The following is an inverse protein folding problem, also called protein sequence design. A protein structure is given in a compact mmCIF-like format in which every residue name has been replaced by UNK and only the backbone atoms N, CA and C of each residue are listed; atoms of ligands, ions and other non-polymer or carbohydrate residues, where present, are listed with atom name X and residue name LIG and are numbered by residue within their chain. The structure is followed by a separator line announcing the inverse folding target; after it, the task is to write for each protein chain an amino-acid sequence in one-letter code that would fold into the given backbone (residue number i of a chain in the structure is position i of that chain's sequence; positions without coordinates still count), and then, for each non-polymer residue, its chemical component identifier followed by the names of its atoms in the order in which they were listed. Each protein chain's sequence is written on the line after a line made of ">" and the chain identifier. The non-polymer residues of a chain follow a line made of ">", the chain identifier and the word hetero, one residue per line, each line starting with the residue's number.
data_IF_379747729908
#
_entry.id   IF_379747729908
#
_cell.length_a   1.000
_cell.length_b   1.000
_cell.length_c   1.000
_cell.angle_alpha   90.00
_cell.angle_beta   90.00
_cell.angle_gamma   90.00
#
_symmetry.space_group_name_H-M   'P 1'
#
loop_
_entity.id
_entity.type
_entity.pdbx_description
1 polymer ?
#
# COMPACT_ATOMS: atom_id res chain seq x y z
N UNK A 1 -12.34 -7.99 42.18
CA UNK A 1 -12.67 -6.56 41.27
C UNK A 1 -13.06 -7.90 40.07
N UNK A 2 -14.55 -7.11 39.73
CA UNK A 2 -14.88 -7.89 38.62
C UNK A 2 -14.34 -7.21 37.53
N UNK A 3 -13.70 -7.81 36.49
CA UNK A 3 -13.12 -7.30 35.40
C UNK A 3 -14.26 -7.36 34.55
N UNK A 4 -14.58 -6.49 33.31
CA UNK A 4 -15.68 -5.97 33.25
C UNK A 4 -15.71 -6.73 31.42
N UNK A 5 -15.99 -7.69 31.08
CA UNK A 5 -16.18 -8.59 29.80
C UNK A 5 -16.49 -8.00 28.81
N UNK A 6 -15.39 -7.45 27.97
CA UNK A 6 -16.00 -6.52 26.63
C UNK A 6 -17.53 -7.10 26.20
N UNK A 7 -18.79 -7.02 26.10
CA UNK A 7 -19.87 -7.38 25.89
C UNK A 7 -20.05 -7.42 24.26
N UNK A 8 -20.05 -8.58 23.53
CA UNK A 8 -20.02 -8.52 22.14
C UNK A 8 -21.17 -7.64 21.36
N UNK A 9 -20.54 -6.20 21.00
CA UNK A 9 -21.81 -5.04 21.07
C UNK A 9 -21.39 -3.54 21.44
N UNK A 10 -20.35 -3.44 22.27
CA UNK A 10 -20.01 -1.95 22.61
C UNK A 10 -18.74 -1.41 21.59
N UNK A 11 -18.71 -2.35 20.80
CA UNK A 11 -17.69 -1.69 19.70
C UNK A 11 -18.57 -0.46 18.73
N UNK A 12 -17.95 0.55 18.38
CA UNK A 12 -18.29 1.62 17.51
C UNK A 12 -18.62 0.66 15.90
N UNK A 13 -19.17 1.38 15.38
CA UNK A 13 -19.63 1.02 13.50
C UNK A 13 -18.24 1.29 13.04
N UNK A 14 -17.35 0.24 11.92
CA UNK A 14 -16.51 0.91 11.54
C UNK A 14 -16.51 1.13 10.01
N UNK A 15 -18.05 1.31 9.28
CA UNK A 15 -18.35 2.04 8.27
C UNK A 15 -17.44 3.56 8.34
N UNK A 16 -17.91 4.24 9.24
CA UNK A 16 -17.88 5.88 9.53
C UNK A 16 -16.92 6.19 10.24
N UNK A 17 -15.69 5.10 10.55
CA UNK A 17 -14.70 5.56 11.06
C UNK A 17 -13.38 6.11 10.18
N UNK A 18 -12.77 7.32 10.43
CA UNK A 18 -11.45 7.61 9.88
C UNK A 18 -10.39 6.92 10.23
N UNK A 19 -9.46 6.82 8.74
CA UNK A 19 -8.22 6.02 9.04
C UNK A 19 -7.49 5.76 10.76
N UNK A 20 -7.14 7.13 11.16
CA UNK A 20 -6.18 7.27 12.48
C UNK A 20 -7.05 6.05 13.62
N UNK A 21 -8.54 6.44 13.60
CA UNK A 21 -9.41 5.99 15.14
C UNK A 21 -9.07 4.41 14.99
N UNK A 22 -9.68 4.04 13.44
CA UNK A 22 -9.48 2.50 13.14
C UNK A 22 -7.88 1.67 13.74
N UNK A 23 -7.15 2.78 12.83
CA UNK A 23 -5.92 2.05 13.14
C UNK A 23 -5.44 2.29 14.92
N UNK A 24 -5.58 3.39 15.13
CA UNK A 24 -5.40 3.47 16.61
C UNK A 24 -6.53 2.09 17.55
N UNK A 25 -7.58 1.79 17.50
CA UNK A 25 -8.29 0.80 17.80
C UNK A 25 -7.48 -0.07 17.72
N UNK A 26 -7.66 -0.79 16.41
CA UNK A 26 -6.69 -1.91 15.97
C UNK A 26 -5.72 -2.51 16.57
N UNK A 27 -4.46 -1.25 16.63
CA UNK A 27 -3.39 -1.54 17.61
C UNK A 27 -3.77 -1.83 19.08
N UNK A 28 -4.71 -1.15 19.87
CA UNK A 28 -5.16 -1.47 21.00
C UNK A 28 -5.71 -2.70 21.22
N UNK A 29 -6.16 -3.16 20.31
CA UNK A 29 -6.55 -4.79 20.04
C UNK A 29 -5.57 -5.90 20.04
N UNK A 30 -4.67 -5.41 19.33
CA UNK A 30 -3.38 -6.33 19.18
C UNK A 30 -2.82 -6.10 20.23
N UNK A 31 -2.24 -5.02 21.18
CA UNK A 31 -1.39 -5.27 22.58
C UNK A 31 -2.00 -6.00 23.43
N UNK A 32 -3.98 -5.76 23.16
CA UNK A 32 -4.31 -7.02 24.32
C UNK A 32 -4.80 -8.23 23.86
N UNK A 33 -4.76 -8.40 22.59
CA UNK A 33 -4.16 -10.09 22.59
C UNK A 33 -2.90 -10.51 22.59
N UNK A 34 -2.08 -9.51 22.13
CA UNK A 34 -0.24 -10.17 22.26
C UNK A 34 -0.04 -10.17 24.07
N UNK A 35 -0.75 -9.52 24.95
CA UNK A 35 -0.84 -9.40 26.64
C UNK A 35 -1.52 -10.84 26.99
N UNK A 36 -2.15 -11.66 26.44
CA UNK A 36 -2.32 -13.09 26.69
C UNK A 36 -3.54 -13.33 27.58
N UNK A 37 -3.99 -12.20 28.45
CA UNK A 37 -4.72 -12.08 29.78
C UNK A 37 -6.09 -12.61 29.47
N UNK A 38 -6.54 -12.18 28.21
CA UNK A 38 -7.49 -12.30 28.20
C UNK A 38 -8.58 -13.61 27.78
N UNK A 39 -9.65 -14.05 28.63
CA UNK A 39 -10.24 -15.73 28.29
C UNK A 39 -10.42 -15.62 26.73
N UNK A 40 -10.65 -16.74 26.74
CA UNK A 40 -10.66 -17.27 25.19
C UNK A 40 -12.03 -17.01 24.28
N UNK A 41 -12.94 -16.33 25.03
CA UNK A 41 -13.80 -16.19 24.45
C UNK A 41 -13.52 -14.74 24.01
N UNK A 42 -12.96 -14.06 24.62
CA UNK A 42 -12.61 -12.52 24.91
C UNK A 42 -11.94 -12.50 23.34
N UNK A 43 -11.17 -12.96 23.70
CA UNK A 43 -10.13 -12.87 22.11
C UNK A 43 -10.27 -13.49 21.45
N UNK A 44 -11.47 -14.10 21.15
CA UNK A 44 -11.68 -14.08 19.30
C UNK A 44 -13.08 -13.02 19.40
N UNK A 45 -13.63 -12.58 20.40
CA UNK A 45 -13.71 -11.60 19.68
C UNK A 45 -13.00 -10.28 19.43
N UNK A 46 -11.98 -10.04 20.19
CA UNK A 46 -10.98 -8.76 20.05
C UNK A 46 -10.24 -9.23 18.82
N UNK A 47 -10.11 -10.59 18.44
CA UNK A 47 -9.61 -11.17 17.31
C UNK A 47 -10.51 -10.59 16.06
N UNK A 48 -11.69 -10.44 16.05
CA UNK A 48 -12.71 -10.68 14.75
C UNK A 48 -12.70 -9.60 14.68
N UNK A 49 -12.77 -8.48 15.66
CA UNK A 49 -12.75 -6.78 15.82
C UNK A 49 -11.29 -6.03 14.88
N UNK A 50 -9.86 -6.86 15.45
CA UNK A 50 -9.26 -6.67 14.44
C UNK A 50 -9.25 -7.10 12.87
N UNK A 51 -9.59 -8.18 12.65
CA UNK A 51 -9.81 -7.87 11.48
C UNK A 51 -10.63 -7.62 10.52
N UNK A 52 -12.10 -6.72 11.43
CA UNK A 52 -13.01 -5.88 11.00
C UNK A 52 -12.23 -4.55 10.48
N UNK A 53 -11.26 -4.11 11.47
CA UNK A 53 -10.88 -3.06 11.53
C UNK A 53 -9.88 -3.15 10.25
N UNK A 54 -8.86 -4.27 10.02
CA UNK A 54 -7.19 -4.28 9.14
C UNK A 54 -7.95 -4.08 7.69
N UNK A 55 -9.49 -4.85 7.67
CA UNK A 55 -10.11 -4.69 6.80
C UNK A 55 -10.80 -3.09 6.26
N UNK A 56 -11.19 -2.72 7.13
CA UNK A 56 -11.03 -1.02 7.28
C UNK A 56 -10.24 0.04 5.84
N UNK A 57 -8.91 -0.27 7.49
CA UNK A 57 -7.84 0.19 7.45
C UNK A 57 -7.04 -0.04 5.95
N UNK A 58 -7.39 -1.56 5.36
CA UNK A 58 -6.78 -1.97 4.17
C UNK A 58 -7.59 -0.82 2.68
N UNK A 59 -9.06 -0.99 2.70
CA UNK A 59 -9.75 -0.33 1.71
C UNK A 59 -9.82 1.45 1.79
N UNK A 60 -9.51 1.43 2.89
CA UNK A 60 -9.19 3.47 2.55
C UNK A 60 -7.32 3.44 2.24
N UNK A 61 -6.50 2.66 2.07
CA UNK A 61 -5.20 2.57 1.77
C UNK A 61 -5.18 2.28 0.33
N UNK A 62 -6.02 1.18 0.24
CA UNK A 62 -5.98 1.39 -1.52
C UNK A 62 -6.72 2.25 -2.75
N UNK A 63 -8.10 2.86 -1.77
CA UNK A 63 -8.98 3.65 -2.38
C UNK A 63 -7.59 5.44 -2.53
N UNK A 64 -6.96 5.56 -1.51
CA UNK A 64 -5.65 6.58 -1.85
C UNK A 64 -4.56 5.94 -2.43
N UNK A 65 -4.35 5.07 -2.53
CA UNK A 65 -3.02 4.40 -3.97
C UNK A 65 -3.76 4.86 -5.18
N UNK A 66 -4.93 4.70 -5.42
CA UNK A 66 -5.80 4.28 -6.42
C UNK A 66 -5.39 5.66 -7.03
N UNK A 67 -6.43 6.81 -5.79
CA UNK A 67 -6.26 8.43 -6.19
C UNK A 67 -4.75 8.90 -6.52
N UNK A 68 -3.64 8.44 -6.03
CA UNK A 68 -2.39 8.73 -6.36
C UNK A 68 -2.07 8.49 -7.65
N UNK A 69 -2.15 7.37 -8.16
CA UNK A 69 -1.83 6.83 -9.33
C UNK A 69 -2.57 7.20 -10.33
N UNK A 70 -4.02 7.87 -10.26
CA UNK A 70 -4.59 8.27 -11.34
C UNK A 70 -4.18 9.79 -11.38
N UNK A 71 -3.72 10.34 -10.32
CA UNK A 71 -3.34 11.66 -10.43
C UNK A 71 -1.71 11.88 -10.86
N UNK A 72 -0.64 11.01 -10.62
CA UNK A 72 0.57 10.87 -11.50
C UNK A 72 0.69 9.82 -12.89
N UNK A 73 -0.58 9.54 -13.00
CA UNK A 73 -0.42 9.16 -14.81
C UNK A 73 0.06 9.66 -15.82
N UNK A 74 1.12 9.80 -16.74
CA UNK A 74 1.16 10.60 -17.67
C UNK A 74 0.16 10.85 -18.52
N UNK A 75 -0.41 11.82 -18.96
CA UNK A 75 -1.18 12.18 -19.94
C UNK A 75 -0.69 11.50 -21.51
N UNK A 76 -0.34 10.19 -21.93
CA UNK A 76 -0.35 9.78 -23.24
C UNK A 76 -0.91 11.29 -24.02
N UNK A 77 0.41 11.96 -24.83
CA UNK A 77 0.65 12.95 -25.62
C UNK A 77 -0.05 11.91 -26.56
N UNK A 78 -1.23 12.63 -27.41
CA UNK A 78 -1.50 11.97 -28.76
C UNK A 78 -0.58 12.78 -29.58
N UNK A 79 0.09 11.73 -30.23
CA UNK A 79 1.08 12.41 -31.08
C UNK A 79 2.48 12.37 -30.91
N UNK A 80 3.40 11.34 -30.99
CA UNK A 80 4.51 11.21 -30.59
C UNK A 80 5.00 10.45 -32.08
N UNK A 81 4.91 10.79 -32.99
CA UNK A 81 5.17 10.34 -34.07
C UNK A 81 6.82 9.35 -34.39
N UNK A 82 6.57 8.14 -34.75
CA UNK A 82 7.68 6.81 -35.10
C UNK A 82 9.05 8.11 -35.46
N UNK A 83 9.84 7.93 -34.41
CA UNK A 83 11.52 8.67 -34.82
C UNK A 83 12.18 7.54 -35.61
N UNK A 84 12.43 7.55 -37.14
CA UNK A 84 12.73 6.31 -37.79
C UNK A 84 14.26 6.61 -37.40
N UNK A 85 14.75 5.59 -37.27
CA UNK A 85 16.44 5.38 -36.88
C UNK A 85 17.60 5.31 -38.20
N UNK A 86 18.38 6.48 -37.95
CA UNK A 86 18.80 6.53 -39.07
C UNK A 86 19.99 5.83 -38.82
N UNK A 87 20.21 5.02 -39.72
CA UNK A 87 21.46 3.90 -40.02
C UNK A 87 22.64 4.74 -40.26
N UNK A 88 23.50 4.40 -39.29
CA UNK A 88 25.10 5.36 -39.80
C UNK A 88 25.73 4.16 -40.66
N UNK A 89 25.72 3.75 -41.37
CA UNK A 89 26.17 2.60 -42.66
C UNK A 89 26.60 3.61 -44.04
N UNK A 90 27.85 4.46 -43.97
CA UNK A 90 28.65 5.14 -44.58
C UNK A 90 29.74 5.74 -44.46
N UNK A 91 31.01 4.81 -44.80
CA UNK A 91 32.23 4.43 -45.22
C UNK A 91 32.57 5.27 -45.22
N UNK A 92 34.21 6.20 -45.11
CA UNK A 92 35.41 6.32 -45.97
C UNK A 92 36.79 6.95 -44.97
N UNK A 93 37.30 5.67 -44.63
CA UNK A 93 38.77 5.72 -44.97
C UNK A 93 39.46 6.48 -44.93
N UNK A 94 40.39 6.27 -43.72
CA UNK A 94 42.08 6.31 -44.25
C UNK A 94 43.14 5.44 -43.30
N UNK A 95 42.99 4.22 -44.11
CA UNK A 95 44.47 3.54 -43.44
C UNK A 95 45.12 3.57 -44.73
N UNK A 96 46.50 5.03 -43.79
CA UNK A 96 47.22 5.24 -44.41
C UNK A 96 47.63 5.85 -43.30
N UNK A 97 49.30 5.94 -42.60
CA UNK A 97 50.65 5.54 -43.05
C UNK A 97 51.25 5.02 -41.57
N UNK A 98 51.86 3.86 -41.20
CA UNK A 98 53.24 3.55 -41.60
C UNK A 98 54.05 4.50 -40.75
N UNK A 99 54.86 3.68 -40.24
CA UNK A 99 56.35 3.92 -39.32
C UNK A 99 56.89 5.20 -38.57
N UNK A 100 56.94 4.72 -37.57
CA UNK A 100 58.60 4.41 -37.34
C UNK A 100 59.19 3.95 -35.64
N UNK A 101 59.77 2.49 -35.76
CA UNK A 101 60.82 2.42 -34.30
C UNK A 101 60.58 2.23 -33.31
#
# INVERSE_FOLDING_TARGET
>A
MADATPTEGSFPDIAGMRYEDAREELIAIVAKLEAGQAPLEDSMHLWRRGEALAAHCGTWLDGAQAEIERATRPQAAPDAAPATPQRADDAIFDEDEDDES
#
